data_IF_784094496565
#
_entry.id   IF_784094496565
#
_cell.length_a   1.000
_cell.length_b   1.000
_cell.length_c   1.000
_cell.angle_alpha   90.00
_cell.angle_beta   90.00
_cell.angle_gamma   90.00
#
_symmetry.space_group_name_H-M   'P 1'
#
loop_
_entity.id
_entity.type
_entity.pdbx_description
1 polymer ?
#
# COMPACT_ATOMS: atom_id res chain seq x y z
N UNK A 1 -16.44 -15.78 -4.50
CA UNK A 1 -15.86 -15.48 -3.38
C UNK A 1 -14.62 -16.25 -3.28
N UNK A 2 -13.73 -15.42 -3.76
CA UNK A 2 -12.57 -14.83 -4.14
C UNK A 2 -11.54 -14.74 -3.15
N UNK A 3 -11.68 -14.74 -1.67
CA UNK A 3 -10.23 -13.58 -0.97
C UNK A 3 -9.21 -14.34 -1.52
N UNK A 4 -8.52 -13.57 -2.58
CA UNK A 4 -6.89 -13.41 -2.77
C UNK A 4 -6.07 -13.12 -1.66
N UNK A 5 -5.62 -14.53 -0.53
CA UNK A 5 -4.47 -13.86 0.20
C UNK A 5 -3.39 -13.90 -0.57
N UNK A 6 -2.67 -12.72 -0.62
CA UNK A 6 -1.31 -12.23 -1.35
C UNK A 6 -0.48 -13.47 -0.62
N UNK A 7 -0.92 -14.32 -1.39
CA UNK A 7 0.69 -15.57 -1.36
C UNK A 7 1.85 -15.18 -2.05
N UNK A 8 2.85 -14.29 -1.04
CA UNK A 8 4.32 -13.64 -1.44
C UNK A 8 4.85 -15.11 -1.15
N UNK A 9 4.97 -15.73 -2.06
CA UNK A 9 5.85 -16.71 -2.06
C UNK A 9 7.47 -16.70 -2.29
N UNK A 10 8.09 -17.43 -1.54
CA UNK A 10 9.55 -16.53 -1.57
C UNK A 10 10.28 -17.40 -2.17
N UNK A 11 10.37 -16.90 -3.36
CA UNK A 11 11.01 -16.92 -4.78
C UNK A 11 12.71 -16.22 -4.23
N UNK A 12 13.59 -16.80 -4.55
CA UNK A 12 15.24 -16.38 -3.74
C UNK A 12 15.51 -15.59 -5.05
N UNK A 13 15.21 -14.20 -5.17
CA UNK A 13 15.44 -13.06 -6.09
C UNK A 13 17.04 -12.89 -5.72
N UNK A 14 17.77 -12.46 -6.95
CA UNK A 14 19.63 -11.74 -6.62
C UNK A 14 19.19 -10.97 -5.49
N UNK A 15 20.62 -10.77 -5.17
CA UNK A 15 20.26 -9.75 -3.88
C UNK A 15 20.53 -8.74 -4.36
N UNK A 16 21.10 -8.23 -5.85
CA UNK A 16 21.20 -6.96 -6.33
C UNK A 16 19.77 -6.24 -7.15
N UNK A 17 18.66 -7.43 -6.54
CA UNK A 17 17.78 -6.71 -7.44
C UNK A 17 16.61 -6.23 -6.52
N UNK A 18 16.10 -4.78 -7.09
CA UNK A 18 15.13 -4.55 -6.19
C UNK A 18 13.48 -4.62 -6.18
N UNK A 19 13.14 -4.73 -5.05
CA UNK A 19 11.88 -5.66 -4.87
C UNK A 19 10.58 -4.77 -4.88
N UNK A 20 9.49 -4.79 -5.98
CA UNK A 20 8.87 -3.69 -5.41
C UNK A 20 7.77 -4.43 -5.59
N UNK A 21 6.24 -4.34 -4.60
CA UNK A 21 5.26 -5.14 -5.09
C UNK A 21 4.46 -3.85 -4.41
N UNK A 22 3.54 -3.91 -6.40
CA UNK A 22 2.61 -2.75 -6.41
C UNK A 22 1.01 -3.57 -6.95
N UNK A 23 0.27 -3.04 -6.50
CA UNK A 23 -1.57 -3.22 -6.87
C UNK A 23 -2.59 -2.95 -5.99
N UNK A 24 -3.74 -3.61 -6.59
CA UNK A 24 -4.89 -3.42 -5.45
C UNK A 24 -5.05 -4.41 -4.71
N UNK A 25 -4.95 -3.69 -3.57
CA UNK A 25 -4.73 -5.18 -2.46
C UNK A 25 -6.30 -5.26 -1.79
N UNK A 26 -7.22 -4.22 -2.26
CA UNK A 26 -8.29 -3.97 -1.31
C UNK A 26 -8.56 -4.19 0.17
N UNK A 27 -7.06 -3.50 0.68
CA UNK A 27 -7.03 -3.72 1.67
C UNK A 27 -6.90 -2.03 2.71
N UNK A 28 -7.58 -1.46 3.57
CA UNK A 28 -7.05 -0.26 3.80
C UNK A 28 -6.50 -0.42 5.13
N UNK A 29 -5.03 0.14 5.51
CA UNK A 29 -4.23 0.00 6.22
C UNK A 29 -4.13 1.30 7.32
N UNK A 30 -4.88 1.89 6.84
CA UNK A 30 -4.82 3.19 7.79
C UNK A 30 -3.76 3.88 8.10
N UNK A 31 -4.28 5.17 8.45
CA UNK A 31 -3.74 6.19 9.15
C UNK A 31 -2.77 6.02 9.82
N UNK A 32 -2.55 5.33 11.02
CA UNK A 32 -1.55 5.34 11.80
C UNK A 32 -0.82 3.89 11.74
N UNK A 33 0.50 4.35 12.61
CA UNK A 33 1.23 3.08 12.24
C UNK A 33 0.92 2.22 13.38
N UNK A 34 0.66 2.14 14.55
CA UNK A 34 -0.07 1.40 15.45
C UNK A 34 1.04 -0.11 15.74
N UNK A 35 2.54 0.32 15.88
CA UNK A 35 3.94 0.05 15.95
C UNK A 35 3.80 -1.23 14.91
N UNK A 36 3.51 -0.88 13.72
CA UNK A 36 3.93 -1.69 12.36
C UNK A 36 5.00 -1.11 11.88
N UNK A 37 6.44 -1.88 12.01
CA UNK A 37 7.45 -0.71 11.67
C UNK A 37 7.52 -0.45 9.73
N UNK A 38 7.08 -1.04 9.05
CA UNK A 38 6.56 -1.17 7.70
C UNK A 38 6.05 -0.28 7.23
N UNK A 39 5.24 0.29 8.37
CA UNK A 39 4.12 1.64 8.25
C UNK A 39 4.53 3.38 8.65
N UNK A 40 4.78 3.85 7.60
CA UNK A 40 4.79 5.40 7.56
C UNK A 40 4.38 6.60 8.59
N UNK A 41 3.20 5.90 8.96
CA UNK A 41 2.03 6.80 9.85
C UNK A 41 1.74 8.05 9.25
N UNK A 42 1.82 8.12 7.78
CA UNK A 42 0.79 8.95 6.85
C UNK A 42 -0.17 8.45 5.66
N UNK A 43 -0.75 6.79 6.65
CA UNK A 43 -1.79 6.56 5.66
C UNK A 43 -3.12 7.31 5.24
N UNK A 44 -4.00 6.80 5.04
CA UNK A 44 -5.81 6.95 4.78
C UNK A 44 -6.64 6.25 5.29
N UNK A 45 -7.46 7.27 5.86
CA UNK A 45 -9.06 6.35 6.56
C UNK A 45 -8.33 5.36 7.71
N UNK A 46 -9.36 4.94 8.03
CA UNK A 46 -9.66 3.51 9.33
C UNK A 46 -9.00 2.01 8.90
N UNK A 47 -8.11 1.49 9.59
CA UNK A 47 -7.62 0.28 9.07
C UNK A 47 -9.00 -0.63 9.58
N UNK A 48 -8.60 -1.97 7.77
CA UNK A 48 -9.71 -3.20 8.12
C UNK A 48 -8.99 -4.08 8.01
N UNK A 49 -9.40 -5.60 8.47
CA UNK A 49 -9.13 -6.89 8.70
C UNK A 49 -7.72 -7.64 7.27
N UNK A 50 -7.98 -6.91 6.09
CA UNK A 50 -7.43 -6.98 5.09
C UNK A 50 -5.98 -6.38 5.04
N UNK A 51 -6.33 -5.23 5.44
CA UNK A 51 -5.23 -4.06 6.05
C UNK A 51 -4.20 -4.17 6.88
N UNK A 52 -5.31 -5.18 7.95
CA UNK A 52 -4.01 -5.69 9.07
C UNK A 52 -2.84 -6.98 8.56
N UNK A 53 -3.72 -7.95 7.12
CA UNK A 53 -3.02 -9.08 6.68
C UNK A 53 -1.91 -9.09 5.96
N UNK A 54 -2.14 -7.64 5.39
CA UNK A 54 -1.34 -6.46 4.41
C UNK A 54 0.20 -5.77 5.34
N UNK A 55 -0.11 -5.37 6.61
CA UNK A 55 0.92 -5.32 7.50
C UNK A 55 1.52 -6.12 7.87
N UNK A 56 0.94 -7.15 8.48
CA UNK A 56 1.68 -8.78 8.90
C UNK A 56 2.34 -8.89 8.14
N UNK A 57 2.07 -9.21 6.72
CA UNK A 57 2.68 -9.76 5.78
C UNK A 57 3.82 -8.83 5.09
N UNK A 58 3.53 -7.38 5.36
CA UNK A 58 5.28 -6.60 5.12
C UNK A 58 6.10 -6.72 5.99
N UNK A 59 5.71 -6.65 7.55
CA UNK A 59 6.75 -6.84 8.57
C UNK A 59 7.38 -8.48 8.50
N UNK A 60 6.69 -9.31 8.03
CA UNK A 60 7.02 -10.48 7.98
C UNK A 60 7.84 -10.76 7.20
N UNK A 61 7.74 -10.04 5.56
CA UNK A 61 8.74 -9.89 4.95
C UNK A 61 9.45 -8.78 4.62
N UNK A 62 9.87 -7.88 5.40
CA UNK A 62 10.60 -6.50 5.66
C UNK A 62 10.15 -5.84 4.50
N UNK A 63 9.39 -5.05 4.39
CA UNK A 63 8.86 -4.67 3.11
C UNK A 63 8.21 -3.36 3.64
N UNK A 64 8.21 -2.03 3.34
CA UNK A 64 7.94 -1.14 3.65
C UNK A 64 6.83 -0.30 2.63
N UNK A 65 6.05 0.31 3.15
CA UNK A 65 4.71 0.27 2.28
C UNK A 65 4.88 2.03 2.25
N UNK A 66 5.15 2.09 1.61
CA UNK A 66 5.77 3.70 0.31
C UNK A 66 4.66 4.80 0.36
N UNK A 67 3.45 4.27 0.38
CA UNK A 67 2.19 5.11 0.35
C UNK A 67 1.81 5.70 1.51
N UNK A 68 2.26 5.40 2.93
CA UNK A 68 2.28 5.60 3.88
C UNK A 68 3.36 6.01 4.79
N UNK A 69 4.75 6.48 4.12
CA UNK A 69 5.88 7.31 4.46
C UNK A 69 6.06 8.46 4.04
N UNK A 70 5.38 8.96 3.31
CA UNK A 70 5.31 10.23 2.91
C UNK A 70 3.82 11.37 3.68
N UNK A 71 4.20 12.14 4.23
CA UNK A 71 3.11 13.06 4.37
C UNK A 71 1.94 13.99 3.88
N UNK A 72 1.13 13.67 3.01
CA UNK A 72 0.07 13.81 1.79
C UNK A 72 -0.84 14.79 2.67
N UNK A 73 -1.06 15.82 1.61
CA UNK A 73 -2.69 15.87 1.76
C UNK A 73 -4.23 14.92 1.80
N UNK A 74 -5.15 14.41 2.53
CA UNK A 74 -5.99 13.32 2.55
C UNK A 74 -6.28 13.16 0.75
N UNK A 75 -6.31 14.16 0.04
CA UNK A 75 -6.95 14.43 -1.55
C UNK A 75 -6.17 13.44 -2.60
N UNK A 76 -4.49 13.30 -2.04
CA UNK A 76 -3.18 13.13 -3.11
C UNK A 76 -3.24 11.27 -1.91
N UNK A 77 -3.66 10.57 -0.99
CA UNK A 77 -3.96 9.47 -0.34
C UNK A 77 -5.10 8.78 -1.16
N UNK A 78 -6.05 9.56 -1.36
CA UNK A 78 -7.58 8.80 -1.99
C UNK A 78 -6.93 7.81 -3.39
N UNK A 79 -7.52 6.69 -3.36
CA UNK A 79 -7.10 6.64 -4.66
C UNK A 79 -7.87 5.71 -5.26
N UNK A 80 -9.60 5.91 -4.65
CA UNK A 80 -10.32 5.30 -5.37
C UNK A 80 -11.33 6.22 -4.41
N UNK A 81 -12.61 6.81 -5.28
CA UNK A 81 -13.64 7.31 -5.46
C UNK A 81 -15.23 6.23 -5.28
N UNK A 82 -16.61 6.27 -4.28
CA UNK A 82 -17.37 5.51 -4.73
C UNK A 82 -18.54 6.32 -4.20
N UNK A 83 -19.57 6.94 -4.72
CA UNK A 83 -19.89 8.24 -4.39
C UNK A 83 -19.56 9.26 -3.51
N UNK A 84 -20.36 9.13 -1.98
CA UNK A 84 -19.36 9.93 -0.71
C UNK A 84 -17.97 8.72 -0.20
N UNK A 85 -18.39 7.84 -0.62
CA UNK A 85 -16.57 6.65 0.28
C UNK A 85 -15.48 7.37 -0.91
N UNK A 86 -14.17 7.22 0.56
CA UNK A 86 -12.96 7.42 -0.50
C UNK A 86 -11.78 6.69 0.19
N UNK A 87 -11.64 6.01 -0.69
CA UNK A 87 -10.38 4.86 0.01
C UNK A 87 -9.04 5.16 -0.84
N UNK A 88 -8.08 4.24 0.06
CA UNK A 88 -6.89 3.76 -0.11
C UNK A 88 -6.67 2.30 -0.47
N UNK A 89 -6.49 2.29 -1.58
CA UNK A 89 -6.68 0.63 -1.87
C UNK A 89 -5.20 0.06 -2.29
N UNK A 90 -4.89 0.81 -3.33
CA UNK A 90 -3.77 1.00 -4.45
C UNK A 90 -2.52 1.07 -3.07
N UNK A 91 -2.00 -0.13 -3.18
CA UNK A 91 -0.44 0.02 -2.37
C UNK A 91 0.36 -0.52 -2.74
N UNK A 92 1.83 0.27 -2.30
CA UNK A 92 2.89 0.03 -3.18
C UNK A 92 3.94 -0.38 -1.87
N UNK A 93 4.39 -1.27 -1.82
CA UNK A 93 5.62 -2.14 -0.73
C UNK A 93 6.38 -2.53 -1.84
N UNK A 94 7.58 -1.98 -0.79
CA UNK A 94 9.56 -1.93 -1.16
C UNK A 94 9.72 -2.60 -0.44
N UNK A 95 11.01 -3.38 -0.92
CA UNK A 95 12.10 -3.64 0.21
C UNK A 95 12.43 -2.90 0.95
N UNK A 96 12.54 -2.96 2.48
CA UNK A 96 12.95 -1.89 3.81
C UNK A 96 14.39 -1.39 3.44
N UNK A 97 15.41 -2.20 2.86
CA UNK A 97 16.60 -1.70 2.86
C UNK A 97 16.69 -0.85 1.12
N UNK A 98 15.79 -1.09 0.52
CA UNK A 98 16.06 -0.07 -0.49
C UNK A 98 14.98 0.98 -0.25
N UNK A 99 14.27 1.38 0.80
CA UNK A 99 13.36 2.17 0.51
C UNK A 99 13.51 3.31 0.76
N UNK A 100 15.03 3.62 0.88
CA UNK A 100 16.15 5.23 0.61
C UNK A 100 15.93 5.38 -1.13
N UNK A 101 15.66 4.88 -1.70
CA UNK A 101 15.43 4.86 -3.07
C UNK A 101 14.18 5.41 -3.69
N UNK A 102 13.36 5.30 -3.34
CA UNK A 102 11.58 5.93 -2.96
C UNK A 102 12.38 7.34 -2.99
N UNK A 103 11.83 8.73 -3.28
CA UNK A 103 11.90 9.85 -2.61
C UNK A 103 10.08 10.06 -2.74
N UNK A 104 9.34 9.48 -3.87
CA UNK A 104 7.94 10.13 -3.29
C UNK A 104 6.88 8.62 -4.16
N UNK A 105 5.54 8.52 -3.61
CA UNK A 105 4.76 7.75 -3.87
C UNK A 105 3.56 8.71 -4.12
N UNK A 106 3.19 8.99 -5.46
CA UNK A 106 2.05 9.68 -5.53
C UNK A 106 1.00 8.72 -6.61
N UNK A 107 -0.65 8.77 -6.30
CA UNK A 107 -1.63 8.41 -6.93
C UNK A 107 -1.67 9.19 -7.54
N UNK A 108 -1.51 8.82 -8.85
CA UNK A 108 -1.86 9.21 -10.47
C UNK A 108 -3.59 8.87 -10.77
N UNK A 109 -4.24 10.06 -10.75
CA UNK A 109 -5.64 9.85 -10.89
C UNK A 109 -5.87 9.50 -12.69
N UNK A 110 -6.55 8.05 -12.76
CA UNK A 110 -6.92 8.00 -14.32
C UNK A 110 -7.74 9.30 -14.55
N UNK A 111 -6.87 10.22 -15.50
CA UNK A 111 -7.99 10.64 -15.98
C UNK A 111 -9.14 10.35 -17.04
N UNK A 112 -10.49 10.70 -17.02
CA UNK A 112 -11.80 9.93 -17.00
C UNK A 112 -11.19 9.17 -18.36
N UNK A 113 -11.52 7.76 -18.14
CA UNK A 113 -11.52 7.48 -19.71
C UNK A 113 -12.97 5.90 -19.24
N UNK A 114 -13.65 5.87 -19.30
CA UNK A 114 -14.89 4.88 -18.70
C UNK A 114 -15.18 5.12 -17.10
N UNK A 115 -16.33 5.68 -16.39
CA UNK A 115 -16.59 5.50 -15.05
C UNK A 115 -17.32 3.70 -15.23
N UNK A 116 -15.97 3.35 -14.46
CA UNK A 116 -16.57 1.97 -13.82
C UNK A 116 -18.15 1.38 -13.23
N UNK A 117 -19.17 1.10 -14.03
CA UNK A 117 -20.32 0.27 -13.84
C UNK A 117 -20.23 -0.71 -13.20
#
# INVERSE_FOLDING_TARGET
MNFGACLMRREKCPSKDVIVVAGDLNGHVGGAKDGYSCHGGFGYGSRNADGERILECAELHNLTIVNTVFRKRDSHLISYYSGSSKSQIDVVLVKDRDRSLVTEAKILPCETVAPQH
#
